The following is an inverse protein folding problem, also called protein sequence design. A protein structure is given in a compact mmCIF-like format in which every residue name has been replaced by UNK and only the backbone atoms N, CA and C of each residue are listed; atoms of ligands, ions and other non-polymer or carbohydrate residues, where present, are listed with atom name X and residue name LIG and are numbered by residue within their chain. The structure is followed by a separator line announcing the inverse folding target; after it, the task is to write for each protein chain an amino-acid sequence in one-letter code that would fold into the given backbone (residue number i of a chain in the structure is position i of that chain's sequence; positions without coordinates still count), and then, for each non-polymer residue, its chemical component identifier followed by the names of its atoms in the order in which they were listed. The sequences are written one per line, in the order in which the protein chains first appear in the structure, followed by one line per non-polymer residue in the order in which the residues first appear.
data_IF_055482351520
#
_entry.id   IF_055482351520
#
_cell.length_a   1.000
_cell.length_b   1.000
_cell.length_c   1.000
_cell.angle_alpha   90.00
_cell.angle_beta   90.00
_cell.angle_gamma   90.00
#
_symmetry.space_group_name_H-M   'P 1'
#
loop_
_entity.id
_entity.type
_entity.pdbx_description
1 polymer ?
#
# COMPACT_ATOMS: atom_id res chain seq x y z
N UNK A 1 34.84 -52.55 25.86
CA UNK A 1 36.68 -52.59 25.59
C UNK A 1 36.77 -51.30 25.99
N UNK A 2 37.58 -51.06 27.43
CA UNK A 2 38.06 -50.69 27.95
C UNK A 2 38.34 -48.71 27.41
N UNK A 3 37.84 -47.99 28.19
CA UNK A 3 38.95 -46.98 29.33
C UNK A 3 40.02 -45.67 28.67
N UNK A 4 39.60 -44.67 29.45
CA UNK A 4 40.50 -44.00 30.06
C UNK A 4 40.79 -42.99 30.20
N UNK A 5 40.43 -42.35 31.54
CA UNK A 5 40.22 -41.55 32.74
C UNK A 5 41.44 -40.58 32.20
N UNK A 6 41.44 -39.59 32.44
CA UNK A 6 42.53 -38.26 32.86
C UNK A 6 41.83 -37.29 34.14
N UNK A 7 42.04 -37.05 35.36
CA UNK A 7 41.65 -36.14 35.95
C UNK A 7 42.97 -35.21 36.41
N UNK A 8 42.66 -34.25 36.41
CA UNK A 8 44.43 -33.39 36.88
C UNK A 8 43.45 -31.72 37.24
N UNK A 9 43.51 -31.62 38.49
CA UNK A 9 42.92 -30.75 39.13
C UNK A 9 44.11 -29.77 39.04
N UNK A 10 44.20 -28.25 39.08
CA UNK A 10 44.72 -27.26 39.08
C UNK A 10 44.20 -25.88 39.86
N UNK A 11 44.41 -25.92 41.09
CA UNK A 11 43.61 -24.42 41.72
C UNK A 11 44.65 -23.64 41.53
N UNK A 12 44.45 -22.03 41.12
CA UNK A 12 45.09 -20.96 41.92
C UNK A 12 44.08 -19.80 41.85
N UNK A 13 44.50 -19.50 43.23
CA UNK A 13 43.64 -18.57 43.52
C UNK A 13 44.04 -17.17 43.31
N UNK A 14 43.02 -16.28 43.48
CA UNK A 14 43.70 -14.47 43.32
C UNK A 14 43.11 -13.66 42.77
N UNK A 15 42.77 -12.94 42.59
CA UNK A 15 42.18 -11.40 42.87
C UNK A 15 41.57 -10.73 43.12
N UNK A 16 40.67 -10.10 43.69
CA UNK A 16 39.78 -9.07 43.89
C UNK A 16 40.05 -7.79 43.15
N UNK A 17 39.19 -7.49 42.46
CA UNK A 17 38.80 -6.19 41.38
C UNK A 17 37.65 -6.08 41.43
N UNK A 18 37.32 -4.78 42.21
CA UNK A 18 35.75 -4.13 41.92
C UNK A 18 35.90 -2.85 41.52
N UNK A 19 34.83 -3.09 40.27
CA UNK A 19 34.73 -1.98 39.01
C UNK A 19 33.63 -2.42 38.89
N UNK A 20 32.47 -1.30 39.06
CA UNK A 20 31.55 -1.49 38.74
C UNK A 20 31.43 -0.39 37.31
N UNK A 21 31.47 -1.66 36.19
CA UNK A 21 31.34 -0.58 34.98
C UNK A 21 29.71 -0.52 34.46
N UNK A 22 28.67 -0.21 35.05
CA UNK A 22 27.53 -0.07 34.62
C UNK A 22 27.49 0.18 33.08
N UNK A 23 28.08 -0.48 32.43
CA UNK A 23 27.78 -0.64 31.06
C UNK A 23 26.26 -0.21 30.30
N UNK A 24 25.26 0.62 30.04
CA UNK A 24 23.78 0.31 29.77
C UNK A 24 24.38 0.33 28.73
N UNK A 25 23.95 -1.02 27.93
CA UNK A 25 23.93 -1.28 26.87
C UNK A 25 22.65 -0.85 26.09
N UNK A 26 22.50 0.58 25.59
CA UNK A 26 21.14 1.07 25.14
C UNK A 26 21.30 0.13 23.71
N UNK A 27 20.11 -0.71 24.15
CA UNK A 27 19.25 -1.28 23.23
C UNK A 27 18.97 -0.51 22.37
N UNK A 28 19.58 -0.13 20.81
CA UNK A 28 19.40 1.21 20.13
C UNK A 28 17.71 0.42 19.28
N UNK A 29 16.87 0.40 19.80
CA UNK A 29 15.68 0.23 19.44
C UNK A 29 15.53 0.65 17.82
N UNK A 30 16.36 0.65 16.86
CA UNK A 30 15.63 0.62 15.78
C UNK A 30 13.88 0.35 15.07
N UNK A 31 13.44 1.63 16.08
CA UNK A 31 12.09 1.61 15.77
C UNK A 31 11.92 2.40 14.25
N UNK A 32 12.09 1.51 13.45
CA UNK A 32 11.67 2.36 12.11
C UNK A 32 10.63 2.62 12.33
N UNK A 33 10.26 3.61 12.83
CA UNK A 33 9.38 4.55 12.11
C UNK A 33 9.00 5.33 10.84
N UNK A 34 8.72 3.82 10.25
CA UNK A 34 8.20 3.94 8.61
C UNK A 34 6.72 4.78 8.62
N UNK A 35 6.91 5.95 7.96
CA UNK A 35 5.85 7.04 7.90
C UNK A 35 4.94 6.52 7.30
N UNK A 36 3.54 6.90 7.77
CA UNK A 36 2.23 6.07 7.08
C UNK A 36 2.58 6.07 5.48
N UNK A 37 2.15 5.19 5.32
CA UNK A 37 2.08 5.19 3.71
C UNK A 37 0.88 5.94 3.15
N UNK A 38 0.65 6.21 1.84
CA UNK A 38 -0.62 6.80 1.27
C UNK A 38 -1.48 5.68 0.89
N UNK A 39 -2.58 6.14 0.89
CA UNK A 39 -3.53 4.94 0.06
C UNK A 39 -4.21 5.46 -0.89
N UNK A 40 -3.60 4.66 -2.12
CA UNK A 40 -4.50 4.69 -3.19
C UNK A 40 -5.48 3.43 -3.93
N UNK A 41 -6.70 4.43 -4.14
CA UNK A 41 -8.13 3.33 -4.63
C UNK A 41 -8.09 3.44 -5.70
N UNK A 42 -8.01 2.29 -6.54
CA UNK A 42 -8.09 2.19 -7.83
C UNK A 42 -9.59 1.62 -8.33
N UNK A 43 -10.38 2.64 -9.04
CA UNK A 43 -12.03 1.59 -9.73
C UNK A 43 -12.09 1.46 -10.65
N UNK A 44 -12.99 0.31 -10.96
CA UNK A 44 -13.17 0.53 -12.92
C UNK A 44 -15.24 -0.18 -12.80
N UNK A 45 -15.76 0.71 -12.94
CA UNK A 45 -17.46 0.45 -13.06
C UNK A 45 -17.50 -0.11 -13.93
N UNK A 46 -18.75 -1.29 -13.80
CA UNK A 46 -19.19 -1.68 -14.68
C UNK A 46 -19.60 -1.43 -15.90
N UNK A 47 -19.03 -2.05 -17.30
CA UNK A 47 -19.05 -1.78 -18.71
C UNK A 47 -19.16 -3.03 -19.21
N UNK A 48 -20.31 -3.37 -20.09
CA UNK A 48 -20.56 -4.51 -20.75
C UNK A 48 -20.08 -4.00 -21.85
N UNK A 49 -19.54 -3.23 -22.90
CA UNK A 49 -18.93 -3.31 -24.10
C UNK A 49 -17.37 -3.85 -23.65
N UNK A 50 -16.99 -3.25 -22.61
CA UNK A 50 -15.23 -3.26 -22.40
C UNK A 50 -14.95 -4.99 -21.13
N UNK A 51 -16.00 -5.43 -20.94
CA UNK A 51 -15.64 -6.57 -19.73
C UNK A 51 -14.77 -7.13 -20.11
N UNK A 52 -14.58 -7.75 -20.83
CA UNK A 52 -13.28 -8.58 -21.10
C UNK A 52 -11.93 -8.04 -21.33
N UNK A 53 -12.24 -6.74 -21.32
CA UNK A 53 -10.52 -5.67 -21.04
C UNK A 53 -10.28 -5.88 -19.97
N UNK A 54 -8.52 -6.16 -19.52
CA UNK A 54 -8.25 -5.87 -18.21
C UNK A 54 -7.04 -5.44 -18.68
N UNK A 55 -7.31 -3.59 -18.48
CA UNK A 55 -5.74 -2.79 -18.66
C UNK A 55 -4.95 -3.05 -17.20
N UNK A 56 -3.62 -2.84 -17.67
CA UNK A 56 -2.42 -3.13 -16.19
C UNK A 56 -2.93 -1.34 -15.51
N UNK A 57 -2.26 -1.79 -14.28
CA UNK A 57 -2.50 -0.35 -13.85
C UNK A 57 -1.12 -0.77 -13.16
N UNK A 58 -0.31 0.80 -13.06
CA UNK A 58 1.23 0.77 -12.82
C UNK A 58 1.15 2.02 -11.78
N UNK A 59 2.21 2.16 -10.81
CA UNK A 59 2.41 2.99 -9.72
C UNK A 59 4.09 2.97 -10.17
N UNK A 60 5.03 4.17 -10.75
CA UNK A 60 6.21 4.18 -11.04
C UNK A 60 6.63 2.94 -11.43
N UNK A 61 5.68 2.03 -12.93
CA UNK A 61 6.32 1.37 -13.83
C UNK A 61 5.92 0.16 -12.84
N UNK A 62 5.83 -0.28 -11.66
CA UNK A 62 5.22 -1.63 -11.00
C UNK A 62 3.82 -1.53 -11.17
N UNK A 63 3.61 -2.82 -12.04
CA UNK A 63 2.62 -3.82 -12.06
C UNK A 63 1.75 -3.80 -10.87
N UNK A 64 0.84 -3.44 -10.68
CA UNK A 64 0.17 -3.28 -9.12
C UNK A 64 -0.98 -4.59 -9.53
N UNK A 65 -1.47 -4.73 -10.42
CA UNK A 65 -2.53 -5.55 -10.66
C UNK A 65 -3.35 -4.72 -12.06
N UNK A 66 -3.93 -6.56 -12.80
CA UNK A 66 -5.13 -5.95 -13.99
C UNK A 66 -6.26 -5.85 -13.52
N UNK A 67 -6.74 -4.38 -14.21
CA UNK A 67 -8.30 -4.19 -13.56
C UNK A 67 -9.21 -5.08 -14.16
N UNK A 68 -10.49 -5.16 -13.21
CA UNK A 68 -11.66 -6.16 -13.42
C UNK A 68 -12.64 -5.25 -13.02
N UNK A 69 -13.48 -5.17 -14.35
CA UNK A 69 -14.78 -4.70 -14.77
C UNK A 69 -15.56 -5.19 -13.36
N UNK A 70 -16.25 -3.82 -12.72
CA UNK A 70 -16.79 -3.31 -11.45
C UNK A 70 -16.27 -3.90 -9.93
N UNK A 71 -14.69 -3.73 -10.29
CA UNK A 71 -13.77 -4.04 -8.99
C UNK A 71 -13.18 -3.46 -8.98
N UNK A 72 -12.83 -2.65 -7.70
CA UNK A 72 -11.19 -2.03 -6.63
C UNK A 72 -10.18 -2.66 -6.14
N UNK A 73 -9.19 -2.27 -6.64
CA UNK A 73 -7.93 -2.13 -5.67
C UNK A 73 -7.46 -1.10 -4.84
N UNK A 74 -7.30 -1.49 -3.57
CA UNK A 74 -6.67 -0.42 -2.82
C UNK A 74 -5.15 -0.74 -2.46
N UNK A 75 -4.31 -0.16 -2.64
CA UNK A 75 -2.94 -0.05 -2.79
C UNK A 75 -2.05 0.74 -1.27
N UNK A 76 -1.29 0.30 -0.94
CA UNK A 76 -0.36 1.13 0.45
C UNK A 76 0.78 1.91 -0.47
N UNK A 77 0.99 3.13 -0.85
CA UNK A 77 2.57 3.38 -1.90
C UNK A 77 3.02 4.49 -1.25
N UNK A 78 4.63 4.28 -0.66
CA UNK A 78 5.22 5.26 -0.48
C UNK A 78 4.95 7.17 -0.72
N UNK A 79 4.46 7.69 0.39
CA UNK A 79 4.66 9.05 0.32
C UNK A 79 5.64 9.98 -1.41
N UNK A 80 5.70 11.15 -1.63
CA UNK A 80 6.39 12.04 -2.52
C UNK A 80 5.76 11.80 -3.64
N UNK A 81 6.44 12.17 -4.94
CA UNK A 81 6.05 12.50 -6.67
C UNK A 81 5.86 10.39 -6.64
N UNK A 82 5.17 10.21 -7.33
CA UNK A 82 5.02 9.03 -8.06
C UNK A 82 3.49 9.24 -9.48
N UNK A 83 4.02 8.36 -10.67
CA UNK A 83 3.59 8.17 -11.71
C UNK A 83 2.60 6.91 -11.70
N UNK A 84 1.35 7.47 -11.46
CA UNK A 84 0.00 6.40 -11.53
C UNK A 84 -0.46 6.67 -13.38
N UNK A 85 -0.45 4.97 -13.79
CA UNK A 85 -1.23 5.13 -15.04
C UNK A 85 -2.19 3.46 -15.15
N UNK A 86 -2.96 3.51 -16.29
CA UNK A 86 -3.71 2.69 -16.43
C UNK A 86 -2.79 1.99 -18.34
N UNK A 87 -2.69 1.17 -18.04
CA UNK A 87 -1.88 0.39 -19.38
C UNK A 87 -0.81 1.40 -20.21
N UNK A 88 -1.28 2.49 -20.84
CA UNK A 88 -0.73 3.60 -21.67
C UNK A 88 -0.41 4.59 -21.16
N UNK A 89 1.31 4.75 -21.13
CA UNK A 89 2.38 5.31 -20.51
C UNK A 89 1.90 6.87 -21.19
N UNK A 90 1.41 7.37 -21.77
CA UNK A 90 1.10 8.80 -22.78
C UNK A 90 -0.05 8.84 -21.52
N UNK A 91 -1.03 8.44 -20.49
CA UNK A 91 -1.87 9.27 -20.19
C UNK A 91 -1.52 8.67 -18.54
N UNK A 92 -0.52 8.67 -18.25
CA UNK A 92 0.19 8.86 -16.69
C UNK A 92 -0.12 9.96 -16.03
N UNK A 93 -0.39 9.84 -14.91
CA UNK A 93 -0.26 10.97 -14.10
C UNK A 93 0.25 10.81 -12.87
N UNK A 94 1.21 12.33 -13.07
CA UNK A 94 2.54 12.85 -12.02
C UNK A 94 1.28 13.22 -10.73
N UNK A 95 1.55 12.80 -9.40
CA UNK A 95 0.42 13.00 -8.39
C UNK A 95 2.14 13.11 -7.37
N UNK A 96 1.75 14.22 -6.50
CA UNK A 96 2.36 14.11 -4.98
C UNK A 96 1.46 13.75 -4.18
N UNK A 97 1.93 12.40 -3.47
CA UNK A 97 1.06 11.65 -2.20
C UNK A 97 1.55 12.32 -1.16
N UNK A 98 0.98 12.29 -0.27
CA UNK A 98 1.13 12.63 1.64
C UNK A 98 0.59 11.27 1.74
N UNK A 99 1.84 11.22 3.45
CA UNK A 99 1.58 10.37 4.29
C UNK A 99 0.06 10.68 4.92
N UNK A 100 -0.39 9.20 4.61
CA UNK A 100 -1.55 9.30 5.39
C UNK A 100 -2.99 9.59 4.94
N UNK A 101 -2.77 10.46 3.69
CA UNK A 101 -3.58 10.55 2.66
C UNK A 101 -4.24 9.29 1.55
N UNK A 102 -5.18 9.47 1.24
CA UNK A 102 -6.34 8.47 0.22
C UNK A 102 -6.98 9.86 -1.20
N UNK A 103 -6.49 8.67 -2.29
CA UNK A 103 -6.29 8.74 -3.61
C UNK A 103 -6.99 8.27 -4.08
N UNK A 104 -8.01 8.81 -4.94
CA UNK A 104 -9.17 8.09 -5.94
C UNK A 104 -9.13 7.70 -6.81
N UNK A 105 -8.76 6.93 -7.84
CA UNK A 105 -9.05 6.98 -9.10
C UNK A 105 -10.33 5.75 -9.87
N UNK A 106 -10.25 6.18 -10.87
CA UNK A 106 -11.22 5.12 -11.91
C UNK A 106 -10.23 4.80 -13.11
N UNK A 107 -10.57 3.71 -13.35
CA UNK A 107 -10.22 3.44 -14.70
C UNK A 107 -11.09 3.40 -15.81
N UNK A 108 -11.31 3.99 -16.88
CA UNK A 108 -11.94 4.12 -18.24
C UNK A 108 -11.40 3.86 -19.57
N UNK A 109 -12.09 2.83 -19.98
CA UNK A 109 -11.52 2.84 -21.27
C UNK A 109 -11.62 3.36 -22.49
N UNK A 110 -11.14 4.00 -23.22
CA UNK A 110 -11.03 5.03 -23.96
C UNK A 110 -10.71 4.42 -25.35
N UNK A 111 -12.25 4.51 -26.45
CA UNK A 111 -12.16 4.21 -27.73
C UNK A 111 -11.09 5.02 -28.28
N UNK A 112 -10.04 4.26 -29.00
CA UNK A 112 -9.02 5.04 -30.81
C UNK A 112 -9.71 4.69 -31.60
N UNK A 113 -9.20 5.56 -32.56
CA UNK A 113 -9.43 5.02 -34.13
C UNK A 113 -8.58 4.10 -34.32
N UNK A 114 -7.88 2.86 -33.59
CA UNK A 114 -7.35 1.95 -34.11
C UNK A 114 -7.45 0.49 -33.10
N UNK A 115 -7.47 1.14 -31.54
CA UNK A 115 -7.39 0.62 -30.32
C UNK A 115 -7.88 0.75 -29.07
N UNK A 116 -8.68 0.41 -28.79
CA UNK A 116 -8.82 0.64 -27.29
C UNK A 116 -7.58 0.73 -26.37
N UNK A 117 -7.87 1.83 -25.45
CA UNK A 117 -7.02 1.42 -24.44
C UNK A 117 -7.47 2.34 -23.02
N UNK A 118 -6.89 1.27 -22.01
CA UNK A 118 -7.00 2.11 -20.71
C UNK A 118 -6.71 3.04 -19.82
N UNK A 119 -7.09 4.34 -19.57
CA UNK A 119 -6.44 5.57 -18.72
C UNK A 119 -6.67 5.31 -17.37
N UNK A 120 -6.48 6.26 -16.51
CA UNK A 120 -7.06 7.03 -15.30
C UNK A 120 -7.20 8.45 -15.15
N UNK A 121 -8.42 8.24 -14.42
CA UNK A 121 -8.92 9.62 -13.97
C UNK A 121 -8.96 9.93 -12.71
N UNK A 122 -8.55 10.92 -12.35
CA UNK A 122 -8.39 11.11 -11.08
C UNK A 122 -9.74 11.28 -10.26
N UNK A 123 -10.35 10.98 -9.49
CA UNK A 123 -11.60 11.76 -8.51
C UNK A 123 -11.66 12.47 -7.38
N UNK A 124 -12.68 13.20 -7.09
CA UNK A 124 -12.55 14.01 -5.82
C UNK A 124 -13.35 12.72 -5.00
N UNK A 125 -13.03 13.02 -3.63
CA UNK A 125 -12.85 12.10 -2.63
C UNK A 125 -14.73 11.65 -2.98
N UNK A 126 -15.56 12.66 -2.89
CA UNK A 126 -16.57 12.11 -2.88
C UNK A 126 -17.52 11.34 -4.35
N UNK A 127 -17.40 11.05 -5.43
CA UNK A 127 -17.05 10.49 -6.79
C UNK A 127 -16.37 9.17 -6.28
N UNK A 128 -15.31 9.10 -5.90
CA UNK A 128 -14.46 7.93 -5.34
C UNK A 128 -15.61 6.86 -4.53
N UNK A 129 -16.08 7.39 -3.47
CA UNK A 129 -16.59 6.63 -2.43
C UNK A 129 -18.22 6.53 -2.91
N UNK A 130 -18.55 8.01 -4.14
CA UNK A 130 -20.15 7.02 -4.51
C UNK A 130 -19.83 5.59 -5.60
N UNK A 131 -18.58 5.92 -6.56
CA UNK A 131 -18.36 4.93 -7.30
C UNK A 131 -18.28 3.53 -6.34
N UNK A 132 -17.44 3.55 -5.16
CA UNK A 132 -17.31 2.32 -4.64
C UNK A 132 -18.44 1.92 -4.37
N UNK A 133 -19.60 1.61 -3.91
CA UNK A 133 -20.68 1.66 -3.84
C UNK A 133 -21.63 0.31 -4.78
N UNK A 134 -20.40 0.74 -5.85
CA UNK A 134 -21.37 -0.28 -6.84
C UNK A 134 -20.02 -1.71 -7.61
N UNK A 135 -18.87 -1.60 -6.36
CA UNK A 135 -17.38 -1.95 -6.67
C UNK A 135 -17.55 -3.40 -5.87
N UNK A 136 -16.83 -4.02 -6.37
CA UNK A 136 -16.33 -5.47 -5.25
C UNK A 136 -14.91 -5.35 -5.30
N UNK A 137 -14.06 -5.92 -3.85
CA UNK A 137 -12.75 -6.32 -4.41
C UNK A 137 -11.96 -6.77 -5.31
N UNK A 138 -10.76 -6.69 -6.10
CA UNK A 138 -10.46 -7.46 -6.70
C UNK A 138 -10.00 -8.69 -6.34
N UNK A 139 -10.52 -9.52 -7.68
CA UNK A 139 -10.01 -10.96 -7.71
C UNK A 139 -8.13 -11.26 -7.27
N UNK A 140 -7.49 -11.84 -6.38
CA UNK A 140 -6.25 -12.07 -5.97
C UNK A 140 -5.44 -12.49 -7.20
N UNK A 141 -6.65 -12.96 -8.06
CA UNK A 141 -5.47 -14.22 -9.14
C UNK A 141 -5.09 -12.62 -10.19
N UNK A 142 -5.47 -11.65 -10.32
CA UNK A 142 -5.40 -10.52 -10.82
C UNK A 142 -4.08 -9.67 -10.09
N UNK A 143 -4.20 -9.53 -9.09
CA UNK A 143 -2.86 -9.01 -8.26
C UNK A 143 -1.58 -9.25 -8.53
N UNK A 144 -0.75 -8.31 -8.84
CA UNK A 144 0.76 -8.55 -9.58
C UNK A 144 1.52 -8.43 -8.72
N UNK A 145 1.53 -6.82 -7.55
CA UNK A 145 2.12 -6.62 -6.31
C UNK A 145 1.62 -7.17 -5.48
N UNK A 146 1.99 -8.18 -4.87
CA UNK A 146 1.10 -8.04 -3.15
C UNK A 146 1.89 -7.38 -2.28
N UNK A 147 2.96 -6.94 -2.30
CA UNK A 147 3.54 -6.23 -1.03
C UNK A 147 3.05 -4.52 -0.91
N UNK A 148 2.28 -4.21 -2.05
CA UNK A 148 1.49 -2.80 -2.12
C UNK A 148 0.19 -3.25 -2.21
N UNK A 149 -0.66 -4.22 -2.46
CA UNK A 149 -2.02 -4.24 -3.11
C UNK A 149 -2.33 -4.71 -1.72
N UNK A 150 -3.43 -4.53 -1.07
CA UNK A 150 -3.99 -5.09 -0.04
C UNK A 150 -5.18 -6.22 -0.47
N UNK A 151 -5.24 -6.82 0.38
CA UNK A 151 -6.43 -8.08 0.43
C UNK A 151 -7.31 -7.52 0.25
N UNK A 152 -8.37 -8.27 -0.01
CA UNK A 152 -9.81 -7.88 -0.18
C UNK A 152 -10.50 -7.66 1.27
N UNK A 153 -10.05 -8.11 2.51
CA UNK A 153 -10.30 -7.46 3.81
C UNK A 153 -9.84 -6.34 4.26
N UNK A 154 -8.51 -6.35 4.42
CA UNK A 154 -7.64 -5.32 4.26
C UNK A 154 -7.86 -3.98 3.70
N UNK A 155 -8.24 -4.11 2.27
CA UNK A 155 -8.53 -3.43 1.40
C UNK A 155 -10.51 -2.65 1.75
N UNK A 156 -11.20 -3.61 2.32
CA UNK A 156 -12.72 -3.00 2.71
C UNK A 156 -12.37 -2.04 4.49
N UNK A 157 -11.42 -2.73 5.10
CA UNK A 157 -11.15 -1.55 6.07
C UNK A 157 -10.43 -0.29 5.66
N UNK A 158 -9.41 -0.56 4.98
CA UNK A 158 -8.41 0.99 4.44
C UNK A 158 -9.82 1.93 3.81
N UNK A 159 -10.32 1.71 3.20
CA UNK A 159 -11.98 2.34 2.13
C UNK A 159 -12.36 2.68 3.26
N UNK A 160 -12.94 2.40 4.55
CA UNK A 160 -13.69 2.55 5.80
C UNK A 160 -12.64 3.59 6.45
N UNK A 161 -11.91 3.20 6.32
CA UNK A 161 -10.46 4.24 7.10
C UNK A 161 -10.49 5.97 6.24
N UNK A 162 -10.58 6.06 5.21
CA UNK A 162 -10.62 7.07 3.96
C UNK A 162 -11.44 7.57 4.12
N UNK A 163 -13.36 6.99 3.97
CA UNK A 163 -14.51 7.84 4.69
C UNK A 163 -14.44 8.26 6.19
N UNK A 164 -13.21 7.40 6.94
CA UNK A 164 -13.72 8.10 8.04
C UNK A 164 -13.18 9.65 8.44
N UNK A 165 -11.94 9.30 7.62
CA UNK A 165 -11.25 10.94 7.76
C UNK A 165 -11.44 12.29 7.60
N UNK A 166 -12.78 11.75 6.56
CA UNK A 166 -13.63 12.96 5.99
C UNK A 166 -14.38 13.65 6.85
N UNK A 167 -15.10 12.93 7.62
CA UNK A 167 -15.41 13.47 8.23
C UNK A 167 -15.46 14.41 9.47
N UNK A 168 -14.04 13.89 9.89
CA UNK A 168 -13.20 15.22 11.07
C UNK A 168 -12.64 15.71 10.40
N UNK A 169 -12.70 16.35 9.14
CA UNK A 169 -11.79 17.60 8.12
C UNK A 169 -13.01 18.26 7.28
N UNK A 170 -14.39 18.01 7.78
CA UNK A 170 -15.57 19.07 7.15
C UNK A 170 -15.23 20.39 8.35
N UNK A 171 -14.75 21.58 7.49
CA UNK A 171 -14.88 22.95 7.84
C UNK A 171 -16.11 23.37 8.86
N UNK A 172 -16.02 23.71 9.92
CA UNK A 172 -17.14 24.27 10.32
C UNK A 172 -17.89 25.29 9.71
N UNK A 173 -18.93 24.82 9.10
CA UNK A 173 -20.17 25.80 8.19
C UNK A 173 -20.16 27.04 8.74
N UNK A 174 -19.59 28.04 7.76
CA UNK A 174 -19.63 29.84 8.12
C UNK A 174 -21.25 29.69 8.77
N UNK A 175 -21.61 30.09 9.58
CA UNK A 175 -22.99 30.70 9.91
C UNK A 175 -22.86 32.08 9.08
N UNK A 176 -24.69 31.95 8.27
CA UNK A 176 -24.76 33.33 7.93
C UNK A 176 -24.20 34.99 8.38
#
# INVERSE_FOLDING_TARGET
MAHYTWISLLLVAGIVGAGPCAGSQQVKEEGSSKEPKATIIIGRLKDFGTRNWRPSVYVDEVELARSQNGRYLVAKVDPGKRTVRAEDPKYSLHIELKAGDCYFFRVEIASGLAKAHGRLVGLTPEQGASDLKFLTPIDPSHVKDTSEVLSAEQAAAAVAGCAAVRASTTPPSAAP
#
